data_IF_095486022410
#
_entry.id   IF_095486022410
#
_cell.length_a   1.000
_cell.length_b   1.000
_cell.length_c   1.000
_cell.angle_alpha   90.00
_cell.angle_beta   90.00
_cell.angle_gamma   90.00
#
_symmetry.space_group_name_H-M   'P 1'
#
loop_
_entity.id
_entity.type
_entity.pdbx_description
1 polymer ?
#
# COMPACT_ATOMS: atom_id res chain seq x y z
N UNK A 1 -15.60 18.10 -17.77
CA UNK A 1 -14.93 18.54 -16.99
C UNK A 1 -13.01 17.37 -17.30
N UNK A 2 -13.34 16.01 -16.87
CA UNK A 2 -12.21 15.24 -16.70
C UNK A 2 -11.32 15.20 -18.15
N UNK A 3 -12.30 15.45 -19.69
CA UNK A 3 -11.24 15.37 -20.82
C UNK A 3 -10.77 16.76 -21.41
N UNK A 4 -11.07 17.91 -20.25
CA UNK A 4 -10.06 19.26 -20.81
C UNK A 4 -9.11 19.05 -19.99
N UNK A 5 -9.17 18.46 -18.81
CA UNK A 5 -7.80 18.12 -17.42
C UNK A 5 -6.46 17.54 -18.75
N UNK A 6 -5.36 18.30 -18.21
CA UNK A 6 -4.13 17.18 -18.43
C UNK A 6 -3.76 15.91 -17.21
N UNK A 7 -4.26 16.23 -16.28
CA UNK A 7 -4.29 15.23 -15.07
C UNK A 7 -5.62 15.52 -14.29
N UNK A 8 -6.19 14.19 -13.82
CA UNK A 8 -7.35 13.97 -13.31
C UNK A 8 -6.98 12.87 -12.14
N UNK A 9 -7.23 13.56 -10.54
CA UNK A 9 -7.20 13.02 -9.60
C UNK A 9 -8.65 12.37 -9.41
N UNK A 10 -8.63 10.98 -9.54
CA UNK A 10 -10.15 10.39 -8.54
C UNK A 10 -9.61 10.07 -7.37
N UNK A 11 -10.56 10.82 -6.10
CA UNK A 11 -10.58 10.46 -4.70
C UNK A 11 -11.70 10.10 -4.19
N UNK A 12 -12.05 8.93 -4.89
CA UNK A 12 -13.98 8.98 -4.85
C UNK A 12 -13.88 7.37 -4.67
N UNK A 13 -14.57 6.82 -3.85
CA UNK A 13 -15.23 5.63 -3.45
C UNK A 13 -15.02 4.47 -4.75
N UNK A 14 -14.33 3.43 -4.77
CA UNK A 14 -14.26 2.33 -5.96
C UNK A 14 -14.95 2.56 -6.84
N UNK A 15 -16.44 1.74 -6.47
CA UNK A 15 -17.36 2.05 -7.80
C UNK A 15 -17.33 3.75 -8.67
N UNK A 16 -17.53 4.84 -7.70
CA UNK A 16 -17.26 5.96 -8.69
C UNK A 16 -16.06 6.16 -9.34
N UNK A 17 -14.92 5.49 -8.65
CA UNK A 17 -13.32 5.94 -9.33
C UNK A 17 -13.75 4.93 -10.43
N UNK A 18 -14.17 3.73 -10.51
CA UNK A 18 -14.51 3.00 -11.75
C UNK A 18 -15.35 3.95 -12.93
N UNK A 19 -16.43 4.31 -12.61
CA UNK A 19 -17.19 4.61 -13.52
C UNK A 19 -16.61 6.10 -13.99
N UNK A 20 -16.23 7.08 -13.14
CA UNK A 20 -15.28 8.04 -13.29
C UNK A 20 -13.85 7.96 -14.30
N UNK A 21 -13.17 7.09 -13.96
CA UNK A 21 -12.06 6.49 -15.11
C UNK A 21 -12.43 6.18 -16.73
N UNK A 22 -13.47 5.47 -16.97
CA UNK A 22 -14.90 5.30 -18.00
C UNK A 22 -14.78 6.38 -18.74
N UNK A 23 -15.03 7.25 -17.84
CA UNK A 23 -15.78 8.60 -18.26
C UNK A 23 -14.66 10.00 -19.35
N UNK A 24 -13.38 9.05 -19.15
CA UNK A 24 -12.28 9.79 -19.32
C UNK A 24 -11.91 8.95 -20.63
N UNK A 25 -12.42 9.62 -22.02
CA UNK A 25 -12.17 9.61 -23.53
C UNK A 25 -10.81 10.31 -24.11
N UNK A 26 -10.80 11.38 -23.73
CA UNK A 26 -9.43 11.75 -24.07
C UNK A 26 -7.89 10.51 -23.87
N UNK A 27 -7.48 10.41 -24.70
CA UNK A 27 -5.78 9.65 -24.56
C UNK A 27 -5.17 10.55 -23.57
N UNK A 28 -4.82 11.73 -23.94
CA UNK A 28 -3.83 12.84 -23.31
C UNK A 28 -4.17 13.08 -21.95
N UNK A 29 -5.33 12.55 -21.16
CA UNK A 29 -5.37 12.88 -19.64
C UNK A 29 -4.88 11.83 -18.89
N UNK A 30 -3.98 12.09 -18.17
CA UNK A 30 -3.55 11.28 -17.08
C UNK A 30 -4.62 11.51 -15.64
N UNK A 31 -4.25 9.63 -15.98
CA UNK A 31 -6.35 9.77 -14.36
C UNK A 31 -4.79 8.93 -13.31
N UNK A 32 -5.20 9.57 -12.61
CA UNK A 32 -4.24 9.35 -10.86
C UNK A 32 -5.45 8.55 -10.03
N UNK A 33 -5.84 7.44 -10.00
CA UNK A 33 -6.79 6.68 -8.49
C UNK A 33 -6.24 6.53 -7.39
N UNK A 34 -6.65 7.46 -6.82
CA UNK A 34 -6.67 6.99 -5.32
C UNK A 34 -7.40 5.60 -4.49
N UNK A 35 -8.50 5.14 -5.45
CA UNK A 35 -9.65 4.41 -4.80
C UNK A 35 -8.71 2.71 -4.73
N UNK A 36 -9.07 1.78 -4.33
CA UNK A 36 -8.56 0.23 -4.12
C UNK A 36 -8.96 -0.49 -5.50
N UNK A 37 -9.86 0.25 -6.23
CA UNK A 37 -10.21 -0.23 -7.69
C UNK A 37 -9.37 -0.21 -8.49
N UNK A 38 -8.38 0.21 -8.73
CA UNK A 38 -7.42 -0.38 -9.83
C UNK A 38 -6.23 -0.45 -10.01
N UNK A 39 -5.95 -0.36 -8.23
CA UNK A 39 -4.53 -1.21 -7.56
C UNK A 39 -3.94 -2.25 -8.21
N UNK A 40 -4.60 -3.52 -8.99
CA UNK A 40 -4.76 -4.62 -9.39
C UNK A 40 -5.40 -5.11 -10.98
N UNK A 41 -5.52 -3.83 -11.50
CA UNK A 41 -6.58 -3.64 -12.69
C UNK A 41 -5.60 -3.84 -14.11
N UNK A 42 -5.88 -4.92 -15.07
CA UNK A 42 -5.24 -4.29 -16.28
C UNK A 42 -5.53 -3.57 -17.39
N UNK A 43 -4.78 -2.97 -17.36
CA UNK A 43 -4.37 -1.42 -18.08
C UNK A 43 -4.26 -0.03 -16.79
N UNK A 44 -3.40 -0.37 -15.88
CA UNK A 44 -3.64 0.50 -14.88
C UNK A 44 -1.71 0.27 -14.05
N UNK A 45 -0.82 1.56 -14.48
CA UNK A 45 0.46 0.81 -13.91
C UNK A 45 0.17 1.00 -12.25
N UNK A 46 1.34 0.52 -11.38
CA UNK A 46 0.95 0.96 -10.05
C UNK A 46 2.18 1.70 -9.76
N UNK A 47 1.48 2.46 -9.32
CA UNK A 47 2.22 4.33 -8.91
C UNK A 47 3.35 4.11 -7.76
N UNK A 48 4.05 3.10 -8.11
CA UNK A 48 5.19 3.16 -6.92
C UNK A 48 6.46 2.86 -7.63
N UNK A 49 7.13 4.15 -7.99
CA UNK A 49 7.82 4.29 -8.20
C UNK A 49 9.65 3.52 -7.93
N UNK A 50 9.76 3.82 -6.30
CA UNK A 50 10.98 3.01 -5.54
C UNK A 50 10.83 1.77 -6.12
N UNK A 51 10.21 0.90 -6.39
CA UNK A 51 9.76 -0.43 -6.52
C UNK A 51 11.20 -1.08 -7.25
N UNK A 52 11.02 -0.45 -8.57
CA UNK A 52 12.34 -0.29 -9.60
C UNK A 52 12.28 0.28 -10.41
N UNK A 53 13.46 1.11 -11.41
CA UNK A 53 13.31 1.80 -12.51
C UNK A 53 12.45 1.38 -13.96
N UNK A 54 12.18 -0.13 -14.17
CA UNK A 54 11.43 -0.69 -14.92
C UNK A 54 9.90 0.46 -14.47
N UNK A 55 9.56 0.45 -13.46
CA UNK A 55 8.15 0.68 -12.60
C UNK A 55 8.43 2.56 -12.81
N UNK A 56 9.29 2.84 -12.19
CA UNK A 56 9.58 4.55 -12.52
C UNK A 56 9.26 4.73 -13.86
N UNK A 57 9.91 4.12 -14.59
CA UNK A 57 10.15 4.37 -16.52
C UNK A 57 8.38 4.34 -16.98
N UNK A 58 7.86 3.30 -16.65
CA UNK A 58 6.53 3.13 -16.93
C UNK A 58 5.76 4.07 -16.14
N UNK A 59 5.75 4.55 -15.44
CA UNK A 59 4.90 5.85 -14.39
C UNK A 59 5.06 6.91 -15.09
N UNK A 60 6.33 7.49 -15.49
CA UNK A 60 6.60 8.41 -16.33
C UNK A 60 5.67 8.55 -17.52
N UNK A 61 5.81 7.49 -18.76
CA UNK A 61 4.63 7.70 -19.40
C UNK A 61 3.23 6.92 -19.35
N UNK A 62 2.33 6.39 -17.97
CA UNK A 62 1.66 5.76 -18.51
C UNK A 62 0.48 6.92 -17.83
N UNK A 63 -0.60 6.71 -18.62
CA UNK A 63 -1.82 7.45 -18.79
C UNK A 63 -3.09 7.25 -17.38
N UNK A 64 -2.72 5.81 -17.22
CA UNK A 64 -4.02 5.12 -15.91
C UNK A 64 -2.67 4.67 -14.92
N UNK A 65 -2.50 5.62 -13.74
CA UNK A 65 -2.12 4.78 -12.32
C UNK A 65 -2.78 5.27 -11.33
N UNK A 66 -2.49 3.95 -10.91
CA UNK A 66 -3.28 3.89 -9.32
C UNK A 66 -2.19 3.80 -8.33
N UNK A 67 -2.52 5.35 -7.39
CA UNK A 67 -1.98 5.06 -6.22
C UNK A 67 -2.06 4.22 -4.91
N UNK A 68 -0.68 3.79 -4.95
CA UNK A 68 -0.96 2.41 -3.65
C UNK A 68 -1.59 2.86 -2.19
N UNK A 69 -2.08 2.03 -1.54
CA UNK A 69 -2.75 1.94 -0.27
C UNK A 69 -1.81 2.56 0.84
N UNK A 70 -1.93 2.88 1.85
CA UNK A 70 -0.96 3.13 2.61
C UNK A 70 -0.20 2.19 3.51
N UNK A 71 -1.35 1.32 4.19
CA UNK A 71 -0.74 -0.09 4.81
C UNK A 71 0.29 -1.16 3.72
N UNK A 72 -0.79 -0.78 2.50
CA UNK A 72 0.49 -1.99 1.56
C UNK A 72 1.50 -1.30 1.10
N UNK A 73 1.82 -0.24 1.02
CA UNK A 73 2.93 0.68 0.74
C UNK A 73 3.65 0.46 1.97
N UNK A 74 3.82 0.23 3.05
CA UNK A 74 4.21 0.36 4.33
C UNK A 74 4.72 -1.61 4.41
N UNK A 75 4.07 -2.10 3.88
CA UNK A 75 4.18 -3.73 3.96
C UNK A 75 4.88 -4.01 2.43
N UNK A 76 4.96 -3.39 1.50
CA UNK A 76 5.71 -3.97 0.05
C UNK A 76 7.22 -3.11 0.10
N UNK A 77 7.17 -1.95 0.63
CA UNK A 77 8.51 -1.31 1.21
C UNK A 77 9.51 -2.45 2.01
N UNK A 78 9.06 -2.83 2.70
CA UNK A 78 10.06 -3.71 3.25
C UNK A 78 9.76 -5.33 3.07
N UNK A 79 8.89 -5.64 2.16
CA UNK A 79 9.20 -7.25 1.65
C UNK A 79 9.52 -7.00 0.40
N UNK A 80 9.35 -6.07 -0.44
CA UNK A 80 10.08 -6.67 -2.01
C UNK A 80 11.54 -6.53 -2.08
N UNK A 81 12.02 -5.88 -1.72
CA UNK A 81 13.89 -6.23 -1.76
C UNK A 81 13.94 -7.48 -1.30
N UNK A 82 13.70 -8.14 -0.38
CA UNK A 82 13.66 -9.57 0.22
C UNK A 82 13.35 -10.46 -0.71
N UNK A 83 12.62 -10.41 -1.41
CA UNK A 83 11.78 -11.14 -2.58
C UNK A 83 12.64 -11.29 -3.30
N UNK A 84 12.71 -9.94 -4.10
CA UNK A 84 13.97 -9.51 -5.46
C UNK A 84 14.75 -10.18 -5.66
N UNK A 85 15.49 -9.88 -3.93
CA UNK A 85 16.69 -10.44 -3.64
C UNK A 85 17.35 -12.15 -3.18
N UNK A 86 15.96 -12.68 -3.37
CA UNK A 86 16.24 -14.10 -3.30
C UNK A 86 16.32 -14.14 -1.97
N UNK A 87 15.58 -13.51 -0.41
CA UNK A 87 16.21 -13.63 0.65
C UNK A 87 14.69 -14.34 0.97
N UNK A 88 13.66 -14.27 0.57
CA UNK A 88 12.37 -14.38 1.23
C UNK A 88 11.69 -14.94 0.15
N UNK A 89 11.50 -16.85 0.52
CA UNK A 89 10.65 -17.16 -1.44
C UNK A 89 9.28 -16.57 -1.38
N UNK A 90 8.55 -16.72 -2.47
CA UNK A 90 7.34 -16.73 -2.45
C UNK A 90 5.88 -17.24 -1.85
N UNK A 91 5.99 -17.71 -1.63
CA UNK A 91 5.70 -18.88 -1.00
C UNK A 91 5.93 -18.65 1.22
N UNK A 92 6.38 -17.51 1.46
CA UNK A 92 6.52 -17.27 3.21
C UNK A 92 5.33 -16.66 3.52
N UNK A 93 5.17 -17.72 4.88
CA UNK A 93 4.15 -17.41 5.96
C UNK A 93 4.45 -15.71 6.35
N UNK A 94 4.50 -15.09 6.36
CA UNK A 94 4.33 -13.33 6.76
C UNK A 94 3.13 -12.90 7.37
N UNK A 95 3.87 -11.84 8.24
CA UNK A 95 2.73 -11.12 9.77
C UNK A 95 3.14 -9.77 9.15
N UNK A 96 2.02 -8.72 9.35
CA UNK A 96 2.25 -7.32 9.23
C UNK A 96 1.57 -6.54 10.01
N UNK A 97 2.07 -6.07 11.34
CA UNK A 97 1.64 -5.14 12.36
C UNK A 97 1.55 -3.37 11.62
N UNK A 98 0.89 -3.15 11.52
CA UNK A 98 0.79 -1.47 10.78
C UNK A 98 0.13 -0.68 11.91
N UNK A 99 0.77 0.36 13.02
CA UNK A 99 -0.03 1.23 13.55
C UNK A 99 0.19 2.55 12.88
N UNK A 100 -1.40 2.91 12.52
CA UNK A 100 -1.90 4.23 11.96
C UNK A 100 -2.59 5.37 12.84
N UNK A 101 -2.57 6.56 12.28
CA UNK A 101 -3.46 7.86 12.93
C UNK A 101 -4.76 7.67 12.42
N UNK A 102 -5.30 8.19 13.18
CA UNK A 102 -7.06 8.00 12.41
C UNK A 102 -7.24 8.62 10.85
N UNK A 103 -6.32 9.60 10.91
CA UNK A 103 -6.98 10.23 9.55
C UNK A 103 -7.06 9.49 7.94
N UNK A 104 -6.10 8.33 8.27
CA UNK A 104 -6.20 7.19 7.13
C UNK A 104 -7.50 6.10 7.16
N UNK A 105 -8.09 6.64 8.18
CA UNK A 105 -10.16 6.40 7.80
C UNK A 105 -11.11 7.09 7.64
N UNK A 106 -9.93 8.54 6.92
CA UNK A 106 -11.11 9.13 6.27
C UNK A 106 -12.27 10.28 7.12
N UNK A 107 -13.07 10.80 6.70
CA UNK A 107 -13.51 11.23 7.17
C UNK A 107 -14.99 11.62 8.48
N UNK A 108 -14.98 10.25 8.06
CA UNK A 108 -16.11 9.44 9.14
C UNK A 108 -14.98 9.39 10.70
N UNK A 109 -14.00 8.63 10.46
CA UNK A 109 -12.85 8.37 11.73
C UNK A 109 -12.57 9.18 12.04
N UNK A 110 -11.78 10.09 11.06
CA UNK A 110 -11.79 11.51 11.55
C UNK A 110 -12.80 12.22 12.90
N UNK A 111 -13.91 12.64 12.18
CA UNK A 111 -14.97 12.91 12.84
C UNK A 111 -15.44 12.36 14.27
N UNK A 112 -15.27 10.84 14.37
CA UNK A 112 -15.33 9.97 15.73
C UNK A 112 -14.24 10.22 16.54
N UNK A 113 -13.08 10.62 16.44
CA UNK A 113 -11.72 11.08 16.99
C UNK A 113 -11.51 12.29 17.59
N UNK A 114 -12.46 13.28 16.76
CA UNK A 114 -12.16 14.74 17.10
C UNK A 114 -13.79 15.12 17.54
N UNK A 115 -14.42 14.48 18.07
CA UNK A 115 -15.53 14.60 18.46
C UNK A 115 -15.57 15.22 20.34
N UNK A 116 -16.71 16.35 20.53
CA UNK A 116 -15.96 16.98 21.47
C UNK A 116 -16.67 16.44 23.03
N UNK A 117 -16.88 15.09 22.89
CA UNK A 117 -16.92 13.88 24.08
C UNK A 117 -16.16 12.68 23.39
N UNK A 118 -14.98 12.46 23.28
CA UNK A 118 -14.42 11.46 22.68
C UNK A 118 -15.01 9.91 23.24
N UNK A 119 -15.29 8.88 22.85
CA UNK A 119 -15.76 7.53 23.11
C UNK A 119 -14.62 6.72 23.86
N UNK A 120 -14.19 6.36 25.21
CA UNK A 120 -13.24 5.73 25.74
C UNK A 120 -12.61 4.61 24.79
N UNK A 121 -13.70 4.11 23.92
CA UNK A 121 -12.51 2.98 23.11
C UNK A 121 -11.90 3.78 22.32
N UNK A 122 -11.60 4.95 21.77
CA UNK A 122 -10.66 5.46 21.29
C UNK A 122 -9.45 6.03 21.80
N UNK A 123 -9.38 6.34 23.19
CA UNK A 123 -8.43 6.86 24.09
C UNK A 123 -7.33 5.73 23.55
N UNK A 124 -7.76 4.39 23.54
CA UNK A 124 -6.09 2.95 22.97
C UNK A 124 -6.58 3.26 21.70
N UNK A 125 -5.05 2.42 21.59
CA UNK A 125 -5.13 1.64 20.18
C UNK A 125 -5.76 0.45 20.20
N UNK A 126 -6.17 0.24 18.67
CA UNK A 126 -7.42 -0.82 18.50
C UNK A 126 -7.29 -1.24 17.82
N UNK A 127 -6.90 -3.25 17.44
CA UNK A 127 -7.17 -3.37 16.30
C UNK A 127 -8.44 -3.53 15.42
N UNK A 128 -8.35 -3.55 13.94
CA UNK A 128 -9.13 -3.86 13.24
C UNK A 128 -9.06 -4.69 12.25
N UNK A 129 -9.93 -5.06 11.44
CA UNK A 129 -9.98 -5.92 9.87
C UNK A 129 -9.96 -7.35 10.25
N UNK A 130 -10.53 -7.67 11.61
CA UNK A 130 -9.69 -8.92 12.45
C UNK A 130 -10.47 -10.19 11.16
N UNK A 131 -11.58 -9.72 10.25
CA UNK A 131 -11.73 -10.84 9.42
C UNK A 131 -10.64 -11.17 8.46
N UNK A 132 -9.73 -10.52 8.27
CA UNK A 132 -8.05 -10.85 7.39
C UNK A 132 -8.93 -10.69 5.79
N UNK A 133 -10.01 -9.52 5.79
CA UNK A 133 -10.77 -9.35 3.96
C UNK A 133 -10.16 -7.88 3.63
N UNK A 134 -9.19 -7.29 4.09
CA UNK A 134 -8.69 -6.01 4.05
C UNK A 134 -8.40 -5.94 2.31
N UNK A 135 -8.72 -4.96 1.72
CA UNK A 135 -8.28 -4.73 0.41
C UNK A 135 -6.84 -4.55 -0.29
N UNK A 136 -5.71 -4.54 0.74
CA UNK A 136 -4.97 -3.89 0.83
C UNK A 136 -4.13 -5.87 0.52
N UNK A 137 -4.88 -6.69 1.28
CA UNK A 137 -4.18 -8.11 1.02
C UNK A 137 -4.11 -8.39 -0.42
N UNK A 138 -4.80 -7.86 -1.13
CA UNK A 138 -4.51 -8.18 -2.41
C UNK A 138 -3.91 -7.62 -3.36
N UNK A 139 -3.55 -6.06 -2.80
CA UNK A 139 -2.46 -5.50 -3.56
C UNK A 139 -1.10 -5.99 -3.19
N UNK A 140 -1.10 -5.90 -1.53
CA UNK A 140 0.11 -6.75 -1.43
C UNK A 140 0.70 -8.04 -2.16
N UNK A 141 -0.16 -8.88 -2.24
CA UNK A 141 0.26 -9.99 -2.81
C UNK A 141 0.37 -10.09 -4.39
N UNK A 142 -0.75 -9.27 -4.76
CA UNK A 142 -0.32 -9.10 -6.14
C UNK A 142 1.11 -8.48 -6.73
N UNK A 143 1.24 -7.20 -6.01
CA UNK A 143 2.37 -6.37 -6.17
C UNK A 143 3.95 -7.49 -5.80
N UNK A 144 4.24 -8.07 -4.75
CA UNK A 144 4.84 -8.94 -4.21
C UNK A 144 5.20 -10.03 -4.90
N UNK A 145 4.19 -10.79 -5.95
CA UNK A 145 3.99 -12.24 -6.29
C UNK A 145 4.17 -13.09 -5.39
N UNK A 146 3.27 -12.93 -4.00
CA UNK A 146 3.31 -13.95 -3.16
C UNK A 146 2.30 -14.80 -3.01
N UNK A 147 2.07 -16.10 -2.95
CA UNK A 147 1.33 -16.99 -2.74
C UNK A 147 0.21 -17.01 -1.53
N UNK A 148 0.47 -16.48 -0.93
CA UNK A 148 -0.06 -16.43 0.94
C UNK A 148 -0.15 -14.89 0.85
N UNK A 149 -1.20 -14.74 1.17
CA UNK A 149 -1.96 -13.30 2.19
C UNK A 149 -1.10 -13.26 3.74
N UNK A 150 -0.17 -12.14 3.80
CA UNK A 150 0.17 -11.75 5.19
C UNK A 150 -1.01 -11.81 5.85
N UNK A 151 -0.62 -12.39 7.51
CA UNK A 151 -1.64 -12.02 8.52
C UNK A 151 -1.43 -10.79 8.69
N UNK A 152 -2.36 -10.23 8.52
CA UNK A 152 -2.91 -8.49 8.77
C UNK A 152 -3.14 -8.63 10.04
N UNK A 153 -2.58 -7.06 10.65
CA UNK A 153 -2.91 -6.46 12.00
C UNK A 153 -2.54 -4.98 12.04
N UNK A 154 -3.83 -4.28 11.10
CA UNK A 154 -3.58 -2.88 11.39
C UNK A 154 -4.29 -1.86 12.40
N UNK A 155 -3.48 -1.16 13.07
CA UNK A 155 -4.03 -0.94 14.61
C UNK A 155 -4.23 0.58 14.56
N UNK A 156 -5.61 1.10 15.19
CA UNK A 156 -5.43 2.58 14.66
C UNK A 156 -4.94 3.25 16.04
N UNK A 157 -4.72 4.73 16.50
CA UNK A 157 -4.28 5.38 17.57
C UNK A 157 -4.67 6.58 17.70
N UNK A 158 -5.19 6.66 19.00
CA UNK A 158 -5.72 8.44 18.95
C UNK A 158 -4.33 9.54 18.84
N UNK A 159 -4.27 9.91 17.08
CA UNK A 159 -3.32 10.55 17.27
C UNK A 159 -3.61 10.93 15.22
N UNK A 160 -3.50 11.87 14.70
CA UNK A 160 -4.06 12.53 13.60
C UNK A 160 -3.26 11.32 12.54
N UNK A 161 -2.16 11.77 12.46
CA UNK A 161 -1.77 11.28 10.66
C UNK A 161 -0.28 10.23 11.74
N UNK A 162 0.77 9.37 11.32
CA UNK A 162 1.46 8.89 10.84
C UNK A 162 1.50 7.42 10.52
N UNK A 163 2.21 6.55 10.41
CA UNK A 163 2.14 5.00 10.04
C UNK A 163 3.46 4.22 10.69
N UNK A 164 3.22 3.50 11.24
CA UNK A 164 4.81 2.40 11.35
C UNK A 164 4.07 1.49 10.79
N UNK A 165 5.06 0.35 10.64
CA UNK A 165 4.84 -1.08 9.64
C UNK A 165 5.84 -1.94 10.28
N UNK A 166 5.49 -3.34 10.81
CA UNK A 166 6.35 -4.03 11.11
C UNK A 166 5.77 -5.45 10.47
N UNK A 167 6.88 -6.01 9.94
CA UNK A 167 7.07 -7.07 9.20
C UNK A 167 8.28 -8.02 10.20
N UNK A 168 7.59 -8.76 11.41
CA UNK A 168 8.54 -10.05 11.64
C UNK A 168 8.74 -11.28 10.75
N UNK A 169 9.81 -10.83 11.17
CA UNK A 169 10.67 -12.51 10.68
C UNK A 169 11.23 -13.60 10.88
N UNK A 170 11.23 -15.01 11.24
CA UNK A 170 11.97 -15.96 11.62
C UNK A 170 13.26 -16.21 10.65
N UNK A 171 14.77 -16.70 11.03
CA UNK A 171 15.12 -17.31 10.35
C UNK A 171 15.42 -18.30 9.57
N UNK A 172 14.23 -18.97 10.12
CA UNK A 172 13.68 -20.22 9.35
C UNK A 172 12.80 -19.94 8.14
N UNK A 173 12.31 -18.87 7.75
CA UNK A 173 11.41 -18.44 6.97
C UNK A 173 12.67 -17.66 5.55
N UNK A 174 13.65 -17.99 5.88
CA UNK A 174 14.84 -16.84 4.99
C UNK A 174 14.85 -18.44 4.12
N UNK A 175 15.19 -17.80 2.83
CA UNK A 175 15.97 -19.23 2.08
C UNK A 175 16.98 -19.90 2.32
N UNK A 176 17.76 -20.72 2.19
CA UNK A 176 18.83 -21.39 2.69
C UNK A 176 19.84 -20.50 2.18
N UNK A 177 21.04 -20.61 3.58
CA UNK A 177 21.89 -19.61 3.55
C UNK A 177 22.07 -17.87 3.76
N UNK A 178 20.56 -17.30 3.16
CA UNK A 178 19.90 -16.30 3.90
C UNK A 178 20.37 -15.88 5.30
N UNK A 179 21.06 -14.86 5.59
CA UNK A 179 21.23 -13.82 6.74
C UNK A 179 20.42 -12.62 7.06
N UNK A 180 20.66 -12.34 8.35
CA UNK A 180 20.15 -11.01 9.08
C UNK A 180 21.54 -9.55 7.88
N UNK A 181 22.53 -10.02 7.82
CA UNK A 181 23.28 -9.30 6.89
C UNK A 181 23.45 -9.58 5.59
N UNK A 182 22.38 -10.55 4.89
CA UNK A 182 21.66 -10.05 4.05
C UNK A 182 20.31 -9.64 3.16
N UNK A 183 19.78 -9.30 4.35
CA UNK A 183 18.73 -8.30 4.61
C UNK A 183 19.21 -6.47 4.90
N UNK A 184 20.18 -6.26 5.69
CA UNK A 184 20.48 -5.23 5.82
C UNK A 184 21.14 -4.72 4.48
N UNK A 185 21.99 -5.33 3.72
CA UNK A 185 22.77 -5.36 2.24
C UNK A 185 21.12 -4.99 1.57
N UNK A 186 20.56 -6.02 1.38
CA UNK A 186 19.03 -5.57 0.39
C UNK A 186 18.65 -4.39 0.12
N UNK A 187 18.54 -3.71 2.08
CA UNK A 187 17.98 -2.48 1.90
C UNK A 187 18.71 -1.51 1.52
N UNK A 188 20.56 -1.18 1.87
CA UNK A 188 20.96 -0.28 1.52
C UNK A 188 21.23 -0.42 0.41
N UNK A 189 21.06 -1.67 -0.81
CA UNK A 189 21.20 -1.31 -2.28
C UNK A 189 19.94 -1.06 -2.59
N UNK A 190 18.62 -1.13 -2.45
CA UNK A 190 17.27 -0.72 -2.89
C UNK A 190 17.14 0.71 -2.78
N UNK A 191 17.13 1.01 -1.26
CA UNK A 191 16.80 2.48 -0.65
C UNK A 191 18.23 3.04 -0.40
N UNK A 192 18.48 3.85 -1.74
CA UNK A 192 19.56 5.09 -1.68
C UNK A 192 19.77 6.47 -2.14
N UNK A 193 18.02 6.57 -2.06
CA UNK A 193 17.26 8.14 -2.18
C UNK A 193 17.68 8.93 -1.13
N UNK A 194 17.09 10.11 -1.48
CA UNK A 194 17.12 11.10 -0.08
C UNK A 194 15.73 10.62 0.75
N UNK A 195 16.41 10.50 1.82
CA UNK A 195 15.64 9.57 3.38
C UNK A 195 14.59 11.35 3.24
#
# INVERSE_FOLDING_TARGET
LLNRADIAFLCLPDAAAITAADLVENPDTVVLDTSTAHRTAPGWTYGFPELSPEREAAIRTAKRIAVPGCHASGFIVLVYPLVEAGILPPDALLTCYSLTGYSGGGKKMIAEYEADELDPLYVAPRQYGLAQQHKHLREMCAILGLTHAPVFAPIVANFYSGMETSVALFASQLCPGKTAEDIKAAYAAKYTGPV
#
